data_IF_071693009256
#
_entry.id   IF_071693009256
#
_cell.length_a   1.000
_cell.length_b   1.000
_cell.length_c   1.000
_cell.angle_alpha   90.00
_cell.angle_beta   90.00
_cell.angle_gamma   90.00
#
_symmetry.space_group_name_H-M   'P 1'
#
loop_
_entity.id
_entity.type
_entity.pdbx_description
1 polymer ?
#
# COMPACT_ATOMS: atom_id res chain seq x y z
N UNK A 1 19.84 15.14 9.95
CA UNK A 1 20.63 13.95 9.78
C UNK A 1 19.66 12.67 8.64
N UNK A 2 20.76 12.66 7.59
CA UNK A 2 20.28 11.91 6.54
C UNK A 2 19.82 10.47 7.11
N UNK A 3 18.22 10.22 7.52
CA UNK A 3 18.17 8.50 7.61
C UNK A 3 18.19 7.88 6.21
N UNK A 4 19.36 7.47 5.88
CA UNK A 4 19.21 6.58 4.65
C UNK A 4 17.80 5.84 4.69
N UNK A 5 17.35 5.64 3.06
CA UNK A 5 16.07 4.88 3.54
C UNK A 5 16.25 3.66 3.88
N UNK A 6 16.90 2.93 3.94
CA UNK A 6 17.48 1.40 4.51
C UNK A 6 17.70 1.54 5.65
N UNK A 7 17.71 2.50 6.76
CA UNK A 7 17.64 2.78 8.32
C UNK A 7 16.21 3.16 8.40
N UNK A 8 15.48 3.55 7.74
CA UNK A 8 14.28 4.35 7.98
C UNK A 8 12.95 2.73 7.51
N UNK A 9 13.69 1.58 6.79
CA UNK A 9 13.17 0.31 6.69
C UNK A 9 13.75 -0.39 7.09
N UNK A 10 14.90 -0.73 8.12
CA UNK A 10 14.90 -1.30 8.89
C UNK A 10 14.45 -1.26 10.51
N UNK A 11 13.46 0.16 10.42
CA UNK A 11 12.75 0.55 11.78
C UNK A 11 11.62 0.03 11.40
N UNK A 12 11.27 -0.29 9.92
CA UNK A 12 9.88 -0.91 10.57
C UNK A 12 9.45 -2.03 10.56
N UNK A 13 10.51 -3.55 10.57
CA UNK A 13 10.38 -4.70 11.56
C UNK A 13 10.34 -4.41 12.61
N UNK A 14 10.81 -3.48 13.57
CA UNK A 14 10.61 -3.39 14.49
C UNK A 14 9.25 -2.83 15.07
N UNK A 15 8.73 -2.19 14.24
CA UNK A 15 7.04 -1.68 14.90
C UNK A 15 6.46 -3.10 14.88
N UNK A 16 5.44 -2.87 16.29
CA UNK A 16 4.75 -4.32 16.64
C UNK A 16 3.03 -3.99 16.03
N UNK A 17 3.45 -3.21 15.01
CA UNK A 17 2.29 -3.10 13.74
C UNK A 17 1.02 -2.56 14.29
N UNK A 18 -0.32 -2.20 14.17
CA UNK A 18 -1.22 -1.84 14.21
C UNK A 18 -2.14 -2.85 15.41
N UNK A 19 -2.66 -2.69 16.61
CA UNK A 19 -2.88 -3.81 17.86
C UNK A 19 -3.89 -4.57 17.27
N UNK A 20 -3.90 -5.81 17.63
CA UNK A 20 -4.70 -6.76 17.28
C UNK A 20 -5.81 -6.89 17.97
N UNK A 21 -6.89 -6.46 17.25
CA UNK A 21 -8.20 -6.51 18.15
C UNK A 21 -8.63 -8.50 17.64
N UNK A 22 -9.03 -8.80 19.03
CA UNK A 22 -9.21 -9.99 19.43
C UNK A 22 -10.28 -10.65 19.05
N UNK A 23 -11.73 -10.42 18.11
CA UNK A 23 -12.86 -10.74 17.96
C UNK A 23 -12.69 -10.71 16.02
N UNK A 24 -13.66 -12.47 16.12
CA UNK A 24 -13.85 -12.64 14.88
C UNK A 24 -13.40 -13.37 13.87
N UNK A 25 -13.27 -14.73 13.80
CA UNK A 25 -13.12 -15.59 12.87
C UNK A 25 -14.17 -16.23 11.75
N UNK A 26 -13.68 -15.90 10.50
CA UNK A 26 -15.01 -16.35 9.80
C UNK A 26 -14.25 -17.00 9.23
N UNK A 27 -14.97 -18.23 9.10
CA UNK A 27 -14.25 -19.68 8.08
C UNK A 27 -14.28 -20.30 7.18
N UNK A 28 -13.14 -18.77 6.51
CA UNK A 28 -12.74 -19.30 5.38
C UNK A 28 -11.23 -19.48 6.00
N UNK A 29 -10.26 -20.59 5.48
CA UNK A 29 -9.27 -20.95 5.72
C UNK A 29 -8.32 -20.06 4.37
N UNK A 30 -7.73 -18.56 5.59
CA UNK A 30 -6.49 -17.43 4.72
C UNK A 30 -5.35 -18.06 4.58
N UNK A 31 -5.54 -18.31 3.24
CA UNK A 31 -3.65 -18.31 2.77
C UNK A 31 -3.15 -17.53 1.60
N UNK A 32 -2.15 -17.21 1.64
CA UNK A 32 -1.24 -16.33 0.94
C UNK A 32 -1.72 -16.90 -0.32
N UNK A 33 -0.99 -16.22 -1.95
CA UNK A 33 -0.83 -17.15 -3.16
C UNK A 33 0.23 -17.80 -2.81
N UNK A 34 0.96 -18.57 -3.53
CA UNK A 34 2.64 -19.04 -3.55
C UNK A 34 3.66 -18.73 -4.00
N UNK A 35 4.42 -18.46 -3.10
CA UNK A 35 5.84 -17.65 -3.78
C UNK A 35 6.27 -18.20 -4.75
N UNK A 36 6.56 -17.94 -5.65
CA UNK A 36 7.78 -18.17 -6.96
C UNK A 36 9.11 -18.03 -6.04
N UNK A 37 9.66 -18.62 -7.04
CA UNK A 37 11.25 -18.70 -6.83
C UNK A 37 11.84 -16.93 -7.59
N UNK A 38 12.46 -16.48 -6.67
CA UNK A 38 13.36 -15.56 -7.39
C UNK A 38 14.19 -16.04 -8.66
N UNK A 39 14.10 -14.78 -9.83
CA UNK A 39 14.10 -13.48 -9.66
C UNK A 39 12.64 -13.37 -10.23
N UNK A 40 11.98 -12.63 -9.34
CA UNK A 40 10.34 -12.05 -10.02
C UNK A 40 10.46 -10.88 -10.79
N UNK A 41 11.19 -10.90 -11.64
CA UNK A 41 11.02 -10.61 -13.09
C UNK A 41 9.78 -10.18 -13.38
N UNK A 42 8.60 -10.55 -13.82
CA UNK A 42 7.64 -9.87 -14.16
C UNK A 42 7.02 -9.13 -13.18
N UNK A 43 7.38 -8.99 -12.00
CA UNK A 43 6.56 -8.13 -10.28
C UNK A 43 7.42 -6.92 -10.90
N UNK A 44 9.19 -7.07 -11.00
CA UNK A 44 9.87 -6.25 -10.93
C UNK A 44 9.20 -5.41 -12.54
N UNK A 45 9.61 -6.05 -13.94
CA UNK A 45 9.24 -5.59 -14.94
C UNK A 45 8.17 -4.48 -14.73
N UNK A 46 7.07 -4.99 -14.37
CA UNK A 46 5.75 -4.55 -14.21
C UNK A 46 5.66 -3.32 -13.17
N UNK A 47 6.19 -3.12 -12.23
CA UNK A 47 6.44 -1.79 -11.23
C UNK A 47 7.30 -1.14 -11.42
N UNK A 48 8.57 -1.41 -12.39
CA UNK A 48 9.36 -0.11 -12.75
C UNK A 48 8.65 0.15 -14.20
N UNK A 49 7.88 -0.23 -14.79
CA UNK A 49 7.28 -0.16 -16.20
C UNK A 49 5.94 0.93 -15.34
N UNK A 50 5.64 1.06 -14.00
CA UNK A 50 4.73 2.00 -13.57
C UNK A 50 5.31 3.00 -12.58
N UNK A 51 6.94 3.34 -13.13
CA UNK A 51 7.59 4.34 -12.55
C UNK A 51 7.97 4.58 -10.94
N UNK A 52 7.83 2.79 -10.78
CA UNK A 52 8.30 2.93 -9.29
C UNK A 52 9.80 2.39 -9.64
N UNK A 53 11.31 3.37 -8.75
CA UNK A 53 12.22 2.74 -8.97
C UNK A 53 12.52 1.45 -8.53
N UNK A 54 13.97 0.82 -9.43
CA UNK A 54 14.30 -0.36 -8.71
C UNK A 54 14.43 -0.62 -7.47
N UNK A 55 15.12 0.61 -6.61
CA UNK A 55 15.45 -0.18 -5.57
C UNK A 55 14.59 -0.30 -4.71
N UNK A 56 13.14 0.85 -4.82
CA UNK A 56 11.88 1.05 -4.09
C UNK A 56 11.33 -0.72 -4.36
N UNK A 57 10.96 -1.00 -5.25
CA UNK A 57 10.74 -2.48 -5.89
C UNK A 57 11.67 -3.42 -4.90
N UNK A 58 12.91 -3.00 -5.04
CA UNK A 58 13.74 -4.25 -4.48
C UNK A 58 13.82 -4.14 -2.82
N UNK A 59 13.42 -3.25 -2.84
CA UNK A 59 13.45 -2.96 -0.63
C UNK A 59 12.12 -3.82 0.13
N UNK A 60 10.81 -3.06 -1.34
CA UNK A 60 9.58 -3.89 -0.97
C UNK A 60 10.13 -5.83 -1.62
N UNK A 61 10.66 -5.98 -2.36
CA UNK A 61 10.98 -7.62 -1.83
C UNK A 61 11.74 -8.18 -0.65
N UNK A 62 12.88 -7.22 -0.89
CA UNK A 62 13.80 -7.70 0.83
C UNK A 62 12.96 -7.91 2.00
N UNK A 63 11.63 -6.51 2.01
CA UNK A 63 11.23 -6.71 3.61
C UNK A 63 10.24 -7.37 3.34
N UNK A 64 10.08 -8.72 2.17
CA UNK A 64 8.61 -9.46 2.48
C UNK A 64 7.72 -8.77 2.37
N UNK A 65 7.43 -7.42 2.09
CA UNK A 65 6.45 -6.58 1.71
C UNK A 65 5.36 -7.06 0.59
N UNK A 66 6.25 -7.49 -0.80
CA UNK A 66 5.92 -7.96 -2.43
C UNK A 66 6.56 -9.06 -2.71
N UNK A 67 6.29 -10.27 -3.43
CA UNK A 67 6.85 -10.80 -3.96
C UNK A 67 6.11 -11.19 -5.60
N UNK A 68 6.37 -12.45 -5.95
CA UNK A 68 5.35 -13.18 -7.66
C UNK A 68 4.62 -14.19 -7.21
N UNK A 69 3.89 -14.15 -7.63
CA UNK A 69 2.90 -15.86 -7.36
C UNK A 69 3.43 -16.79 -8.54
N UNK A 70 3.38 -17.92 -7.91
CA UNK A 70 3.78 -18.85 -8.99
C UNK A 70 2.81 -19.24 -10.34
N UNK A 71 1.33 -19.25 -10.44
CA UNK A 71 0.89 -19.90 -11.35
C UNK A 71 0.50 -18.57 -12.11
N UNK A 72 0.78 -17.43 -11.72
CA UNK A 72 -0.03 -16.49 -12.40
C UNK A 72 0.94 -15.42 -12.88
N UNK A 73 2.34 -15.25 -12.24
CA UNK A 73 3.14 -14.18 -12.20
C UNK A 73 2.60 -12.61 -11.33
N UNK A 74 1.61 -13.02 -10.75
CA UNK A 74 1.30 -11.70 -9.78
C UNK A 74 1.79 -11.07 -8.98
N UNK A 75 1.96 -9.60 -8.86
CA UNK A 75 2.55 -8.74 -7.77
C UNK A 75 1.42 -9.14 -6.63
N UNK A 76 2.47 -9.61 -5.62
CA UNK A 76 1.60 -9.86 -4.56
C UNK A 76 1.99 -8.81 -3.23
N UNK A 77 1.27 -7.87 -2.77
CA UNK A 77 2.01 -7.14 -1.39
C UNK A 77 0.97 -7.46 -0.69
N UNK A 78 1.81 -8.29 0.62
CA UNK A 78 1.77 -8.82 1.58
C UNK A 78 2.13 -7.19 2.66
N UNK A 79 0.82 -7.50 3.32
CA UNK A 79 0.97 -6.87 5.02
C UNK A 79 2.08 -7.32 5.78
N UNK A 80 2.51 -6.34 6.33
CA UNK A 80 3.81 -6.82 7.51
C UNK A 80 3.40 -7.90 8.41
N UNK A 81 2.27 -7.40 8.79
CA UNK A 81 1.60 -8.96 9.98
C UNK A 81 1.49 -10.61 9.05
N UNK A 82 1.32 -10.47 8.00
CA UNK A 82 0.95 -11.72 6.79
C UNK A 82 -0.41 -11.89 6.69
N UNK A 83 -1.73 -10.82 7.09
CA UNK A 83 -2.96 -11.53 7.26
C UNK A 83 -3.47 -10.55 6.06
N UNK A 84 -2.62 -10.07 5.61
CA UNK A 84 -3.71 -9.55 4.05
C UNK A 84 -2.58 -9.30 3.27
N UNK A 85 -3.10 -9.55 1.60
CA UNK A 85 -2.16 -9.29 0.77
C UNK A 85 -3.44 -8.25 -0.71
N UNK A 86 -2.68 -7.88 -1.19
CA UNK A 86 -3.65 -7.68 -2.86
C UNK A 86 -2.56 -7.64 -3.91
N UNK A 87 -3.76 -8.31 -4.66
CA UNK A 87 -2.90 -9.18 -5.92
C UNK A 87 -3.43 -8.01 -6.94
N UNK A 88 -1.94 -8.18 -8.24
CA UNK A 88 -2.11 -7.16 -9.68
C UNK A 88 -2.02 -7.93 -10.35
N UNK A 89 -2.71 -8.57 -11.04
CA UNK A 89 -2.20 -8.89 -12.73
C UNK A 89 -0.81 -7.82 -12.92
N UNK A 90 0.10 -9.05 -13.61
CA UNK A 90 1.44 -8.01 -14.09
C UNK A 90 1.04 -8.26 -15.48
N UNK A 91 0.72 -9.21 -16.42
CA UNK A 91 0.12 -9.53 -17.81
C UNK A 91 -0.59 -8.39 -18.55
N UNK A 92 -0.98 -8.38 -19.63
CA UNK A 92 -1.96 -7.76 -20.76
C UNK A 92 -3.50 -7.63 -19.96
N UNK A 93 -3.74 -8.62 -19.32
CA UNK A 93 -4.91 -8.81 -18.70
C UNK A 93 -4.77 -8.15 -17.14
N UNK A 94 -5.84 -7.09 -17.24
CA UNK A 94 -5.90 -6.33 -15.73
C UNK A 94 -6.79 -7.27 -14.95
N UNK A 95 -6.03 -7.81 -13.59
CA UNK A 95 -6.00 -8.47 -12.81
C UNK A 95 -6.11 -7.70 -11.58
N UNK A 96 -7.02 -8.03 -10.50
CA UNK A 96 -6.95 -7.07 -9.14
C UNK A 96 -8.11 -7.99 -7.95
N UNK A 97 -7.57 -8.40 -7.34
CA UNK A 97 -7.72 -8.90 -6.09
C UNK A 97 -6.93 -8.81 -4.33
N UNK A 98 -7.83 -8.97 -3.38
CA UNK A 98 -7.54 -9.23 -2.28
C UNK A 98 -7.50 -10.60 -1.93
N UNK A 99 -7.36 -11.16 -0.62
CA UNK A 99 -6.96 -11.94 0.64
C UNK A 99 -6.72 -11.46 2.06
N UNK A 100 -8.02 -11.43 2.93
CA UNK A 100 -7.66 -10.63 4.05
C UNK A 100 -8.39 -12.18 5.49
N UNK A 101 -7.58 -12.09 6.02
CA UNK A 101 -7.86 -12.89 7.18
C UNK A 101 -9.01 -12.43 8.32
N UNK A 102 -9.06 -10.90 8.16
CA UNK A 102 -10.02 -10.35 8.53
C UNK A 102 -10.66 -8.92 7.71
N UNK A 103 -11.60 -8.54 8.22
CA UNK A 103 -12.39 -7.41 7.10
C UNK A 103 -11.42 -6.14 7.34
N UNK A 104 -11.04 -5.55 8.45
CA UNK A 104 -9.95 -4.72 8.83
C UNK A 104 -8.77 -4.57 8.52
N UNK A 105 -8.57 -5.64 7.54
CA UNK A 105 -7.25 -5.77 7.53
C UNK A 105 -6.32 -5.18 5.96
N UNK A 106 -5.26 -4.70 6.44
CA UNK A 106 -4.91 -3.26 5.26
C UNK A 106 -3.09 -3.95 4.46
N UNK A 107 -2.60 -3.10 4.21
CA UNK A 107 -1.38 -3.00 3.44
C UNK A 107 -0.67 -1.91 4.16
N UNK A 108 -0.41 -1.91 4.38
CA UNK A 108 0.91 -0.01 4.74
C UNK A 108 2.36 -0.60 4.38
N UNK A 109 2.87 0.40 3.85
CA UNK A 109 4.34 1.15 4.35
C UNK A 109 4.40 2.67 5.42
N UNK A 110 5.63 2.20 6.20
CA UNK A 110 6.02 3.54 6.97
C UNK A 110 7.18 3.99 6.09
N UNK A 111 7.56 5.40 6.30
CA UNK A 111 8.43 6.20 6.57
C UNK A 111 9.44 6.66 7.79
N UNK A 112 8.47 5.85 9.03
CA UNK A 112 9.07 5.80 10.30
C UNK A 112 8.55 5.11 11.04
N UNK A 113 9.02 4.69 11.96
CA UNK A 113 8.21 3.24 13.09
C UNK A 113 7.23 3.77 13.87
N UNK A 114 7.49 5.10 13.88
CA UNK A 114 6.32 6.17 14.69
C UNK A 114 5.88 7.50 14.14
N UNK A 115 5.12 6.59 12.84
CA UNK A 115 4.00 7.62 11.98
C UNK A 115 3.35 8.49 12.68
N UNK A 116 3.05 9.60 12.47
CA UNK A 116 2.07 10.56 13.12
C UNK A 116 1.34 11.00 12.28
N UNK A 117 0.69 10.29 10.93
CA UNK A 117 -0.25 10.66 9.83
C UNK A 117 -0.59 9.35 8.92
N UNK A 118 -1.95 8.82 8.97
CA UNK A 118 -1.60 7.94 7.94
C UNK A 118 -2.18 8.48 6.40
N UNK A 119 -1.70 8.02 5.20
CA UNK A 119 -2.81 8.59 3.82
C UNK A 119 -2.84 7.25 3.46
N UNK A 120 -3.88 7.24 3.26
CA UNK A 120 -5.08 6.03 3.23
C UNK A 120 -5.31 6.40 1.74
N UNK A 121 -5.08 5.78 0.48
CA UNK A 121 -4.65 4.89 -0.76
C UNK A 121 -5.93 3.65 -1.08
N UNK A 122 -6.86 3.73 -2.07
CA UNK A 122 -7.37 2.15 -2.75
C UNK A 122 -6.08 1.10 -2.59
N UNK A 123 -4.95 1.56 -3.75
CA UNK A 123 -4.41 -0.01 -3.66
C UNK A 123 -3.15 0.25 -3.67
N UNK A 124 -2.32 -0.66 -3.14
CA UNK A 124 -0.71 -0.59 -2.49
C UNK A 124 -0.06 -0.11 -3.37
N UNK A 125 -0.18 0.08 -5.04
CA UNK A 125 0.34 0.58 -5.63
C UNK A 125 0.32 2.10 -5.67
N UNK A 126 -0.76 2.59 -5.53
CA UNK A 126 -1.28 4.42 -5.05
C UNK A 126 -0.19 4.52 -3.51
N UNK A 127 -0.13 3.62 -2.86
CA UNK A 127 0.27 4.09 -1.12
C UNK A 127 1.80 4.59 -1.92
N UNK A 128 2.22 3.56 -2.74
CA UNK A 128 4.27 3.76 -2.78
C UNK A 128 4.44 4.90 -3.58
N UNK A 129 3.50 4.76 -4.52
CA UNK A 129 3.45 6.46 -5.20
C UNK A 129 3.47 7.49 -5.02
N UNK A 130 2.27 7.57 -3.61
CA UNK A 130 2.16 8.38 -3.37
C UNK A 130 3.25 9.07 -1.88
N UNK A 131 3.91 7.82 -1.88
CA UNK A 131 5.24 7.80 -0.57
C UNK A 131 6.66 8.69 -2.00
N UNK A 132 6.50 8.25 -2.75
CA UNK A 132 7.18 8.32 -3.28
C UNK A 132 7.29 10.03 -3.91
N UNK A 133 6.49 10.29 -4.41
CA UNK A 133 5.92 11.65 -4.69
C UNK A 133 6.40 12.89 -3.50
N UNK A 134 5.81 12.14 -2.21
CA UNK A 134 6.33 12.76 -0.89
C UNK A 134 7.30 12.97 -0.60
N UNK A 135 8.45 12.08 -1.19
CA UNK A 135 9.80 11.98 -1.14
C UNK A 135 10.57 13.00 -2.25
N UNK A 136 10.19 12.79 -3.11
CA UNK A 136 10.62 13.82 -4.18
C UNK A 136 10.43 15.46 -3.92
N UNK A 137 9.22 15.86 -3.21
CA UNK A 137 8.85 17.22 -2.86
C UNK A 137 9.53 17.23 -1.72
N UNK A 138 10.42 16.28 -0.75
CA UNK A 138 11.27 16.75 0.74
C UNK A 138 9.94 16.54 1.68
N UNK A 139 8.63 15.86 1.10
CA UNK A 139 7.95 15.94 2.21
C UNK A 139 8.13 14.14 3.39
N UNK A 140 9.55 14.39 3.98
CA UNK A 140 10.17 13.49 4.49
C UNK A 140 9.29 13.13 5.84
N UNK A 141 7.99 13.06 6.31
CA UNK A 141 7.41 13.11 7.93
C UNK A 141 7.35 11.70 8.12
N UNK A 142 6.95 11.71 9.40
CA UNK A 142 6.52 10.12 10.15
C UNK A 142 5.44 9.95 9.65
N UNK A 143 4.93 9.33 8.73
CA UNK A 143 3.93 8.85 7.60
C UNK A 143 3.64 7.73 7.51
N UNK A 144 2.50 6.45 7.41
CA UNK A 144 2.19 5.42 7.12
C UNK A 144 1.68 5.60 5.70
N UNK A 145 1.56 4.99 4.91
CA UNK A 145 1.26 5.20 3.50
C UNK A 145 0.27 3.58 3.54
N UNK A 146 -0.90 3.36 3.45
CA UNK A 146 -2.05 2.71 3.68
C UNK A 146 -2.77 2.37 2.50
N UNK A 147 -2.98 0.83 2.09
CA UNK A 147 -3.73 0.62 1.14
C UNK A 147 -5.26 0.34 1.89
N UNK A 148 -6.20 0.61 1.14
CA UNK A 148 -7.55 -0.29 1.96
C UNK A 148 -7.73 -1.24 1.42
N UNK A 149 -7.61 -1.96 -0.08
CA UNK A 149 -8.36 -2.70 -1.07
C UNK A 149 -9.22 -2.43 -1.60
N UNK A 150 -9.51 -0.69 -1.96
CA UNK A 150 -10.62 -0.55 -2.72
C UNK A 150 -11.43 0.09 -1.46
N UNK A 151 -12.43 1.43 -1.81
CA UNK A 151 -13.00 2.53 -1.04
C UNK A 151 -14.13 1.63 -0.32
N UNK A 152 -14.63 0.45 -0.17
CA UNK A 152 -15.63 0.01 0.31
C UNK A 152 -14.93 -0.69 1.92
N UNK A 153 -13.81 -0.70 2.23
CA UNK A 153 -13.14 -0.71 3.24
C UNK A 153 -13.12 0.27 4.51
N UNK A 154 -14.37 0.74 4.44
CA UNK A 154 -15.09 1.62 5.89
C UNK A 154 -14.19 0.94 7.32
N UNK A 155 -14.12 -0.18 7.78
CA UNK A 155 -13.98 -0.38 8.79
C UNK A 155 -12.42 -0.31 9.07
N UNK A 156 -10.95 -0.18 8.06
CA UNK A 156 -9.90 0.14 7.94
C UNK A 156 -9.93 2.19 8.71
N UNK A 157 -10.47 2.46 7.87
CA UNK A 157 -10.29 3.65 7.90
C UNK A 157 -11.23 4.08 9.09
N UNK A 158 -11.96 3.74 10.09
CA UNK A 158 -12.66 4.08 11.16
C UNK A 158 -11.64 3.67 12.50
N UNK A 159 -10.54 2.32 11.74
CA UNK A 159 -9.76 1.84 12.96
C UNK A 159 -8.50 2.72 12.86
N UNK A 160 -8.37 3.32 11.46
CA UNK A 160 -7.09 4.06 11.52
C UNK A 160 -7.59 5.54 12.34
N UNK A 161 -8.59 6.41 12.28
CA UNK A 161 -8.54 7.25 12.78
C UNK A 161 -8.86 7.45 14.14
N UNK A 162 -9.19 5.85 14.76
CA UNK A 162 -9.22 5.90 16.55
C UNK A 162 -7.50 5.74 17.00
N UNK A 163 -6.47 5.76 16.04
CA UNK A 163 -5.11 5.64 16.24
C UNK A 163 -4.04 6.73 15.85
N UNK A 164 -4.65 7.50 14.29
CA UNK A 164 -3.62 8.38 13.81
C UNK A 164 -4.44 9.39 13.21
N UNK A 165 -3.93 10.83 12.99
CA UNK A 165 -4.51 11.20 12.15
C UNK A 165 -4.39 10.88 10.77
N UNK A 166 -5.87 11.08 10.02
CA UNK A 166 -5.89 10.15 8.74
C UNK A 166 -6.02 11.31 7.54
N UNK A 167 -5.64 11.11 6.47
CA UNK A 167 -5.51 12.03 5.47
C UNK A 167 -5.93 11.12 4.28
N UNK A 168 -7.40 11.32 3.74
CA UNK A 168 -8.00 10.44 2.64
C UNK A 168 -7.12 10.57 1.58
N UNK A 169 -6.40 9.99 0.81
CA UNK A 169 -5.78 9.76 -0.38
C UNK A 169 -6.20 8.89 -1.81
N UNK A 170 -7.37 8.89 -1.78
CA UNK A 170 -8.38 7.79 -2.75
C UNK A 170 -8.41 8.54 -4.05
N UNK A 171 -8.23 7.64 -4.91
CA UNK A 171 -8.28 8.06 -6.08
C UNK A 171 -9.64 8.98 -6.69
N UNK A 172 -8.92 9.88 -7.66
CA UNK A 172 -10.04 11.08 -8.37
C UNK A 172 -10.89 10.50 -9.20
N UNK A 173 -12.16 10.02 -8.53
CA UNK A 173 -12.74 9.30 -9.82
C UNK A 173 -14.65 9.33 -8.83
N UNK A 174 -15.63 8.36 -9.51
CA UNK A 174 -16.82 8.66 -8.73
C UNK A 174 -16.64 7.38 -7.42
N UNK A 175 -16.09 6.30 -6.88
CA UNK A 175 -15.74 6.07 -5.96
C UNK A 175 -14.97 6.68 -4.68
N UNK A 176 -13.69 7.01 -5.50
CA UNK A 176 -12.80 8.08 -4.47
C UNK A 176 -14.21 9.50 -3.67
N UNK A 177 -14.67 9.70 -4.61
CA UNK A 177 -15.65 11.25 -4.48
C UNK A 177 -16.41 10.32 -3.35
N UNK A 178 -17.01 9.26 -3.56
CA UNK A 178 -18.21 8.72 -2.68
C UNK A 178 -17.54 8.45 -1.00
N UNK A 179 -16.25 7.70 -1.22
CA UNK A 179 -15.37 7.53 0.17
C UNK A 179 -15.06 8.90 1.04
N UNK A 180 -14.90 9.38 0.01
CA UNK A 180 -14.91 11.08 0.76
C UNK A 180 -16.01 11.50 1.05
N UNK A 181 -16.87 11.75 0.28
CA UNK A 181 -18.25 12.42 1.31
C UNK A 181 -18.82 11.44 2.39
N UNK A 182 -18.64 10.41 2.07
CA UNK A 182 -19.07 9.34 3.67
C UNK A 182 -17.51 9.45 4.75
N UNK A 183 -16.77 10.29 4.38
CA UNK A 183 -16.02 10.55 5.77
C UNK A 183 -15.33 12.21 5.78
N UNK A 184 -16.25 12.97 5.42
CA UNK A 184 -16.30 14.39 5.03
C UNK A 184 -15.66 15.05 6.17
N UNK A 185 -15.67 14.88 7.56
CA UNK A 185 -14.79 15.18 8.35
C UNK A 185 -13.16 14.65 8.24
N UNK A 186 -12.45 14.14 7.67
CA UNK A 186 -11.13 13.32 7.67
C UNK A 186 -10.41 14.81 6.59
N UNK A 187 -9.46 14.92 6.60
CA UNK A 187 -8.54 15.55 5.74
C UNK A 187 -8.08 14.69 3.87
N UNK A 188 -8.49 15.60 3.07
CA UNK A 188 -8.45 14.67 2.12
C UNK A 188 -7.16 15.07 1.09
N UNK A 189 -6.60 14.56 0.77
CA UNK A 189 -5.42 14.83 -0.73
C UNK A 189 -5.82 14.31 -2.18
N UNK A 190 -6.15 14.78 -3.02
CA UNK A 190 -6.93 14.02 -4.17
C UNK A 190 -5.60 14.30 -5.34
N UNK A 191 -5.53 13.24 -6.07
CA UNK A 191 -4.68 13.29 -7.13
C UNK A 191 -4.66 14.05 -8.64
N UNK A 192 -3.90 14.69 -8.56
CA UNK A 192 -4.06 15.51 -10.07
C UNK A 192 -4.99 14.66 -11.63
N UNK A 193 -4.14 13.48 -11.53
CA UNK A 193 -4.69 12.56 -12.62
C UNK A 193 -6.06 11.58 -12.22
N UNK A 194 -6.10 10.50 -12.17
CA UNK A 194 -6.99 9.52 -12.15
C UNK A 194 -6.60 8.46 -10.54
N UNK A 195 -5.40 8.36 -10.57
CA UNK A 195 -4.77 7.50 -9.19
C UNK A 195 -3.79 7.92 -8.82
N UNK A 196 -3.10 7.98 -7.80
CA UNK A 196 -1.17 8.53 -7.40
C UNK A 196 -0.28 8.04 -8.13
N UNK A 197 -0.47 6.51 -8.96
CA UNK A 197 0.27 5.98 -10.07
C UNK A 197 0.62 6.69 -11.06
N UNK A 198 -0.44 7.47 -11.33
CA UNK A 198 -0.65 8.13 -12.76
C UNK A 198 -0.06 9.22 -12.96
N UNK A 199 0.08 9.88 -11.44
CA UNK A 199 0.93 11.05 -11.20
C UNK A 199 2.42 11.17 -11.06
N UNK A 200 2.68 9.54 -10.40
CA UNK A 200 3.84 9.29 -10.38
C UNK A 200 4.95 9.62 -11.56
N UNK A 201 3.62 8.54 -12.74
CA UNK A 201 4.50 8.99 -13.92
C UNK A 201 4.97 9.61 -15.12
N UNK A 202 3.77 10.81 -14.35
CA UNK A 202 3.69 12.48 -15.04
C UNK A 202 4.91 13.40 -14.64
N UNK A 203 5.48 12.91 -13.34
CA UNK A 203 6.66 13.34 -12.37
C UNK A 203 8.29 12.49 -13.21
N UNK A 204 8.07 11.31 -13.28
CA UNK A 204 9.49 10.04 -13.66
C UNK A 204 9.33 10.62 -15.14
N UNK A 205 8.70 10.64 -16.05
CA UNK A 205 8.60 10.54 -17.49
C UNK A 205 7.64 12.37 -17.92
N UNK A 206 8.57 12.91 -18.10
CA UNK A 206 7.84 14.78 -18.53
C UNK A 206 8.12 14.67 -19.95
#
# INVERSE_FOLDING_TARGET
MNCSFTAAVNALCKFNGFPRDKTEATGTLFCLPEKADPPFSHVIAYLTGRGIPLETVMLLIHEDLLYQDTPHKNAVFVSPDKEYCEIRGTGSKSFHGCRKKKSDRFWYILTDPKPETAYVCEAAIDAVSLMLIHKVQGMNGHAAYVSIGGVANQRTIDRLTNKLPVVLAVDNDSAGNDCRRRNADLPTLIPHNKDWNDDLLEIVRP
#
